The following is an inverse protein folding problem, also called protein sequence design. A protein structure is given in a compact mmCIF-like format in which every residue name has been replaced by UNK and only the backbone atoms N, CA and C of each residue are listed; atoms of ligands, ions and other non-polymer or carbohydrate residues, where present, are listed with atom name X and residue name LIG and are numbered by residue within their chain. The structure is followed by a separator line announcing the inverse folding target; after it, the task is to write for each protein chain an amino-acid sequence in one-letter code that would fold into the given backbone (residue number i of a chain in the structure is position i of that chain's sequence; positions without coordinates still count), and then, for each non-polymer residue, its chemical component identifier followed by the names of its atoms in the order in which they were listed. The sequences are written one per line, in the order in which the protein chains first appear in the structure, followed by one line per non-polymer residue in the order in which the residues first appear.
data_IF_308401916384
#
_entry.id   IF_308401916384
#
_cell.length_a   1.000
_cell.length_b   1.000
_cell.length_c   1.000
_cell.angle_alpha   90.00
_cell.angle_beta   90.00
_cell.angle_gamma   90.00
#
_symmetry.space_group_name_H-M   'P 1'
#
loop_
_entity.id
_entity.type
_entity.pdbx_description
1 polymer ?
#
# COMPACT_ATOMS: atom_id res chain seq x y z
N UNK A 1 10.81 -6.66 12.55
CA UNK A 1 10.17 -6.54 11.24
C UNK A 1 9.93 -5.37 10.53
N UNK A 2 10.09 -5.78 9.70
CA UNK A 2 10.09 -4.02 8.43
C UNK A 2 8.74 -4.44 7.68
N UNK A 3 7.61 -2.91 7.57
CA UNK A 3 7.15 -3.44 6.62
C UNK A 3 6.97 -2.57 5.17
N UNK A 4 6.82 -2.99 4.13
CA UNK A 4 6.17 -1.66 2.96
C UNK A 4 5.13 -1.64 1.84
N UNK A 5 4.29 -0.09 2.07
CA UNK A 5 3.36 -0.29 1.47
C UNK A 5 3.08 0.65 0.40
N UNK A 6 2.72 -0.13 -0.59
CA UNK A 6 2.63 0.69 -1.75
C UNK A 6 1.69 1.78 -2.19
N UNK A 7 1.14 2.40 -2.22
CA UNK A 7 0.23 3.47 -2.93
C UNK A 7 0.79 5.24 -2.02
N UNK A 8 -0.16 6.14 -3.04
CA UNK A 8 -0.52 7.05 -2.43
C UNK A 8 -1.66 7.53 -1.65
N UNK A 9 -3.23 6.82 -1.58
CA UNK A 9 -4.14 6.99 -1.51
C UNK A 9 -4.44 6.76 0.14
N UNK A 10 -5.14 7.30 0.58
CA UNK A 10 -6.09 7.26 1.68
C UNK A 10 -6.00 5.97 2.28
N UNK A 11 -5.99 4.95 1.84
CA UNK A 11 -5.66 3.46 2.43
C UNK A 11 -4.59 3.42 2.59
N UNK A 12 -3.39 3.56 1.83
CA UNK A 12 -2.22 3.23 1.77
C UNK A 12 -1.73 3.77 3.29
N UNK A 13 -1.91 5.43 3.08
CA UNK A 13 -1.30 6.04 4.28
C UNK A 13 -2.02 5.53 5.41
N UNK A 14 -3.39 5.33 5.53
CA UNK A 14 -3.65 4.58 7.11
C UNK A 14 -2.97 3.19 7.32
N UNK A 15 -2.63 2.41 5.98
CA UNK A 15 -1.75 1.48 6.75
C UNK A 15 -0.80 1.31 7.16
N UNK A 16 -0.13 2.33 6.73
CA UNK A 16 1.58 2.76 6.81
C UNK A 16 1.52 3.43 8.56
N UNK A 17 0.84 4.60 8.99
CA UNK A 17 0.24 4.80 10.04
C UNK A 17 0.13 3.92 10.89
N UNK A 18 -0.48 2.92 10.88
CA UNK A 18 -1.10 1.82 11.58
C UNK A 18 0.02 0.80 12.08
N UNK A 19 0.97 0.44 11.02
CA UNK A 19 1.72 -0.08 11.07
C UNK A 19 2.57 0.02 12.00
N UNK A 20 2.97 0.96 12.24
CA UNK A 20 3.98 1.39 13.41
C UNK A 20 3.07 1.99 14.99
N UNK A 21 1.71 2.80 14.98
CA UNK A 21 1.45 2.60 16.00
C UNK A 21 0.45 1.80 16.65
N UNK A 22 -0.09 1.06 15.92
CA UNK A 22 -1.21 -0.29 16.15
C UNK A 22 -0.63 -1.42 15.98
N UNK A 23 0.57 -1.56 14.93
CA UNK A 23 0.63 -3.13 14.51
C UNK A 23 1.94 -3.59 15.04
N UNK A 24 2.76 -2.51 15.66
CA UNK A 24 4.01 -3.30 16.30
C UNK A 24 5.14 -3.27 15.22
N UNK A 25 4.84 -2.77 14.09
CA UNK A 25 6.26 -2.81 12.92
C UNK A 25 7.34 -1.87 13.28
N UNK A 26 8.58 -2.32 13.78
CA UNK A 26 10.09 -1.79 13.89
C UNK A 26 9.80 -0.13 12.37
N UNK A 27 10.05 -0.72 11.51
CA UNK A 27 10.13 0.25 10.63
C UNK A 27 8.63 0.04 9.88
N UNK A 28 7.88 1.32 9.26
CA UNK A 28 7.31 1.43 8.20
C UNK A 28 7.62 2.36 7.12
N UNK A 29 8.01 1.89 5.50
CA UNK A 29 7.91 2.65 4.30
C UNK A 29 6.65 2.97 3.66
N UNK A 30 6.37 4.11 3.33
CA UNK A 30 5.26 3.88 2.45
C UNK A 30 5.76 4.68 0.91
N UNK A 31 5.75 4.05 -0.29
CA UNK A 31 5.97 4.37 -1.49
C UNK A 31 5.14 5.24 -2.33
N UNK A 32 5.25 6.08 -3.11
CA UNK A 32 3.81 6.66 -4.22
C UNK A 32 4.50 6.79 -5.23
N UNK A 33 4.13 6.88 -6.13
CA UNK A 33 4.54 6.87 -7.77
C UNK A 33 4.60 8.11 -8.11
N UNK A 34 3.71 9.09 -7.52
CA UNK A 34 2.97 9.99 -7.73
C UNK A 34 2.87 11.01 -6.24
N UNK A 35 3.29 12.29 -6.82
CA UNK A 35 2.86 13.32 -4.95
C UNK A 35 1.48 12.95 -4.74
N UNK A 36 1.66 13.00 -3.22
CA UNK A 36 0.55 12.93 -2.68
C UNK A 36 -0.43 13.63 -2.85
N UNK A 37 -1.62 13.74 -3.25
CA UNK A 37 -2.41 14.70 -3.34
C UNK A 37 -3.43 14.52 -2.28
N UNK A 38 -3.81 15.74 -1.91
CA UNK A 38 -4.91 15.83 -0.69
C UNK A 38 -6.15 16.49 -1.44
N UNK A 39 -7.56 15.75 -0.87
CA UNK A 39 -8.61 16.16 -1.20
C UNK A 39 -9.64 15.92 0.12
N UNK A 40 -10.46 16.24 0.75
CA UNK A 40 -11.37 15.96 1.47
C UNK A 40 -12.32 15.08 0.89
N UNK A 41 -12.98 15.24 -0.08
CA UNK A 41 -13.82 14.20 -0.96
C UNK A 41 -13.40 13.66 -2.36
N UNK A 42 -13.52 12.68 -2.36
CA UNK A 42 -13.35 11.58 -3.51
C UNK A 42 -14.05 12.05 -5.16
N UNK A 43 -15.42 12.85 -4.44
CA UNK A 43 -16.27 13.78 -5.41
C UNK A 43 -16.23 14.55 -5.40
N UNK A 44 -16.23 15.65 -6.98
CA UNK A 44 -16.58 17.28 -6.67
C UNK A 44 -18.14 17.56 -6.74
N UNK A 45 -18.45 18.61 -6.11
CA UNK A 45 -19.43 18.53 -6.18
C UNK A 45 -20.45 18.82 -6.97
N UNK A 46 -20.74 18.65 -8.34
CA UNK A 46 -21.22 18.38 -9.36
C UNK A 46 -21.66 16.99 -9.54
N UNK A 47 -20.78 16.02 -9.28
CA UNK A 47 -21.28 14.39 -8.53
C UNK A 47 -22.00 14.57 -7.20
N UNK A 48 -21.98 14.92 -6.25
CA UNK A 48 -22.52 15.09 -5.23
C UNK A 48 -24.14 16.11 -5.24
N UNK A 49 -24.42 17.14 -5.98
CA UNK A 49 -25.17 17.23 -6.20
C UNK A 49 -26.28 17.04 -7.30
N UNK A 50 -27.27 17.60 -7.68
CA UNK A 50 -28.51 17.57 -8.60
C UNK A 50 -27.88 17.44 -9.89
N UNK A 51 -26.53 17.84 -10.48
CA UNK A 51 -25.87 17.29 -11.73
C UNK A 51 -25.73 15.97 -11.70
N UNK A 52 -25.59 15.25 -11.33
CA UNK A 52 -25.36 13.35 -10.75
C UNK A 52 -26.22 12.68 -12.11
N UNK A 53 -27.25 12.99 -11.84
CA UNK A 53 -28.41 12.40 -12.98
C UNK A 53 -27.68 12.34 -14.71
N UNK A 54 -27.92 13.77 -14.56
CA UNK A 54 -28.00 14.15 -16.39
C UNK A 54 -26.07 13.77 -16.72
N UNK A 55 -24.62 14.02 -15.69
CA UNK A 55 -23.60 13.54 -15.95
C UNK A 55 -23.86 12.02 -16.22
N UNK A 56 -24.69 11.14 -15.23
CA UNK A 56 -25.02 9.78 -15.52
C UNK A 56 -25.30 9.45 -16.93
N UNK A 57 -26.30 9.73 -17.02
CA UNK A 57 -27.10 10.02 -18.39
C UNK A 57 -26.24 10.04 -19.57
N UNK A 58 -25.46 11.32 -19.80
CA UNK A 58 -24.63 11.94 -20.38
C UNK A 58 -23.80 10.43 -21.00
N UNK A 59 -23.06 10.00 -19.48
CA UNK A 59 -21.95 8.87 -19.56
C UNK A 59 -22.56 7.56 -20.30
N UNK A 60 -23.93 7.34 -20.09
CA UNK A 60 -24.33 6.04 -20.83
C UNK A 60 -24.91 6.69 -21.90
N UNK A 61 -25.01 7.48 -22.58
CA UNK A 61 -25.52 7.53 -23.58
C UNK A 61 -24.12 8.10 -24.74
N UNK A 62 -23.64 8.27 -24.40
CA UNK A 62 -22.11 8.34 -25.41
C UNK A 62 -21.77 7.63 -26.30
N UNK A 63 -21.89 6.84 -27.61
CA UNK A 63 -21.88 5.89 -27.71
C UNK A 63 -20.22 5.74 -28.08
N UNK A 64 -19.59 6.54 -28.27
CA UNK A 64 -18.20 6.23 -28.58
C UNK A 64 -17.53 5.63 -27.01
N UNK A 65 -16.53 4.31 -26.99
CA UNK A 65 -16.31 3.97 -25.69
C UNK A 65 -14.78 4.75 -26.05
N UNK A 66 -14.29 5.44 -26.59
CA UNK A 66 -13.06 5.74 -25.97
C UNK A 66 -13.18 7.51 -25.22
N UNK A 67 -14.23 7.98 -25.80
CA UNK A 67 -15.13 9.12 -25.18
C UNK A 67 -15.95 8.92 -23.48
N UNK A 68 -16.19 7.55 -23.72
CA UNK A 68 -16.63 7.33 -22.50
C UNK A 68 -15.82 6.82 -21.92
N UNK A 69 -14.45 6.31 -22.10
CA UNK A 69 -13.27 5.94 -21.50
C UNK A 69 -12.57 7.15 -20.49
N UNK A 70 -12.54 8.20 -21.45
CA UNK A 70 -12.01 9.60 -21.22
C UNK A 70 -12.72 10.12 -20.25
N UNK A 71 -13.93 10.28 -20.34
CA UNK A 71 -14.62 11.00 -19.11
C UNK A 71 -14.81 10.34 -17.73
N UNK A 72 -14.96 8.88 -18.20
CA UNK A 72 -14.03 8.16 -16.97
C UNK A 72 -12.90 8.49 -15.81
N UNK A 73 -11.72 8.75 -16.68
CA UNK A 73 -10.91 8.66 -16.70
C UNK A 73 -10.70 10.12 -15.87
N UNK A 74 -11.30 11.12 -16.40
CA UNK A 74 -11.46 12.36 -16.23
C UNK A 74 -12.10 12.56 -14.78
N UNK A 75 -13.09 11.99 -14.64
CA UNK A 75 -14.14 11.75 -12.91
C UNK A 75 -13.05 10.82 -12.04
N UNK A 76 -12.53 10.43 -12.43
CA UNK A 76 -11.62 9.59 -10.94
C UNK A 76 -10.40 10.46 -10.66
N UNK A 77 -10.00 11.48 -11.00
CA UNK A 77 -9.20 12.30 -10.07
C UNK A 77 -8.17 11.52 -9.42
N UNK A 78 -7.46 10.60 -9.41
CA UNK A 78 -6.40 9.70 -8.98
C UNK A 78 -7.01 9.30 -7.74
N UNK A 79 -6.17 8.69 -6.93
CA UNK A 79 -5.89 8.03 -5.81
C UNK A 79 -5.37 9.62 -4.60
N UNK A 80 -5.95 10.31 -3.30
CA UNK A 80 -5.75 11.13 -2.84
C UNK A 80 -5.87 10.72 -1.52
N UNK A 81 -5.54 11.55 -0.44
CA UNK A 81 -5.76 11.14 1.21
C UNK A 81 -6.36 12.72 1.41
N UNK A 82 -7.18 12.37 2.70
CA UNK A 82 -7.83 13.45 3.59
C UNK A 82 -6.95 14.35 3.99
N UNK A 83 -6.65 16.11 4.07
CA UNK A 83 -5.74 16.71 4.22
C UNK A 83 -5.50 16.11 5.87
N UNK A 84 -5.75 15.73 6.53
CA UNK A 84 -5.54 15.55 8.13
C UNK A 84 -4.91 13.92 8.12
N UNK A 85 -5.09 12.97 7.25
CA UNK A 85 -4.39 11.75 7.04
C UNK A 85 -3.13 12.09 6.42
N UNK A 86 -2.96 12.88 5.05
CA UNK A 86 -2.15 13.17 4.55
C UNK A 86 -0.67 14.18 5.44
N UNK A 87 -1.24 15.55 6.20
CA UNK A 87 -0.41 15.88 7.72
C UNK A 87 -0.05 15.30 8.47
N UNK A 88 -0.66 14.13 9.02
CA UNK A 88 -0.48 12.83 9.44
C UNK A 88 1.03 12.19 9.13
N UNK A 89 0.90 12.13 7.75
CA UNK A 89 2.04 11.51 7.26
C UNK A 89 3.31 11.83 7.38
N UNK A 90 3.07 12.79 7.04
CA UNK A 90 4.02 14.46 6.78
C UNK A 90 5.12 14.20 8.57
N UNK A 91 4.10 14.41 8.83
CA UNK A 91 4.48 14.45 10.26
C UNK A 91 5.22 13.82 11.15
N UNK A 92 4.45 12.16 10.71
CA UNK A 92 5.30 11.00 11.34
C UNK A 92 6.61 11.04 10.05
N UNK A 93 6.38 11.37 8.83
CA UNK A 93 7.81 11.35 7.97
C UNK A 93 9.05 12.15 8.80
N UNK A 94 8.76 13.71 8.98
CA UNK A 94 9.43 14.71 9.47
C UNK A 94 10.32 13.88 11.24
N UNK A 95 9.61 13.26 11.69
CA UNK A 95 10.08 12.52 13.15
C UNK A 95 10.52 11.55 12.70
N UNK A 96 10.73 11.02 11.87
CA UNK A 96 11.94 9.78 11.45
C UNK A 96 10.87 8.18 11.99
N UNK A 97 9.67 8.30 12.12
CA UNK A 97 8.74 7.20 12.29
C UNK A 97 8.34 6.61 11.32
N UNK A 98 8.04 7.15 10.27
CA UNK A 98 7.57 6.45 8.91
C UNK A 98 8.51 7.19 7.52
N UNK A 99 9.32 6.44 6.78
CA UNK A 99 10.27 6.63 5.41
C UNK A 99 9.30 6.85 4.58
N UNK A 100 8.07 7.70 3.81
CA UNK A 100 7.15 8.27 2.61
C UNK A 100 8.45 8.72 1.71
N UNK A 101 8.06 8.15 0.72
CA UNK A 101 8.69 8.31 -0.60
C UNK A 101 8.07 8.63 -1.81
N UNK A 102 7.67 9.63 -2.63
CA UNK A 102 7.12 9.89 -3.86
C UNK A 102 7.92 10.18 -5.16
N UNK A 103 7.55 9.67 -6.02
CA UNK A 103 7.63 9.77 -7.34
C UNK A 103 8.67 8.57 -7.42
N UNK A 104 8.36 7.40 -7.08
CA UNK A 104 8.88 5.90 -6.82
C UNK A 104 8.09 4.94 -7.25
N UNK A 105 8.77 3.83 -8.25
CA UNK A 105 7.99 3.13 -9.13
C UNK A 105 8.59 1.79 -8.81
N UNK A 106 7.89 0.91 -8.28
CA UNK A 106 8.01 -0.74 -7.78
C UNK A 106 8.27 -1.15 -8.93
N UNK A 107 9.38 -2.13 -9.66
CA UNK A 107 9.46 -2.53 -10.70
C UNK A 107 9.55 -3.83 -10.81
N UNK A 108 10.19 -4.31 -9.49
CA UNK A 108 10.12 -5.59 -9.72
C UNK A 108 9.81 -6.23 -7.64
N UNK A 109 9.67 -7.47 -7.38
CA UNK A 109 9.67 -7.50 -6.23
C UNK A 109 10.23 -9.38 -6.26
N UNK A 110 10.99 -9.71 -5.58
CA UNK A 110 11.79 -11.09 -5.62
C UNK A 110 10.94 -11.62 -4.21
N UNK A 111 10.63 -13.06 -4.17
CA UNK A 111 10.52 -13.15 -2.78
C UNK A 111 11.93 -14.28 -2.80
N UNK A 112 12.66 -14.26 -1.54
CA UNK A 112 13.54 -14.41 -0.92
C UNK A 112 12.87 -15.24 0.12
N UNK A 113 13.15 -16.88 -0.07
CA UNK A 113 13.30 -17.89 1.77
C UNK A 113 14.02 -17.41 2.31
N UNK A 114 13.46 -17.21 3.15
CA UNK A 114 14.60 -16.70 4.38
C UNK A 114 15.61 -18.22 4.77
N UNK A 115 17.02 -17.63 4.50
CA UNK A 115 17.91 -18.59 5.13
C UNK A 115 17.53 -19.02 6.29
N UNK A 116 17.21 -20.02 6.31
CA UNK A 116 17.55 -20.50 7.78
C UNK A 116 18.67 -20.77 8.05
N UNK A 117 18.71 -19.78 8.86
CA UNK A 117 20.01 -19.97 9.83
C UNK A 117 19.71 -20.59 11.24
N UNK A 118 20.37 -22.02 10.84
CA UNK A 118 19.92 -23.13 12.04
C UNK A 118 20.22 -24.29 11.42
N UNK A 119 21.58 -24.48 10.98
CA UNK A 119 22.64 -25.67 11.48
C UNK A 119 22.38 -26.58 12.31
N UNK A 120 21.14 -26.89 13.34
CA UNK A 120 21.62 -27.47 14.49
C UNK A 120 22.07 -28.64 14.21
N UNK A 121 23.55 -28.40 15.29
CA UNK A 121 24.32 -29.91 14.68
C UNK A 121 23.39 -30.39 16.18
N UNK A 122 22.26 -31.20 16.39
CA UNK A 122 21.63 -32.26 16.65
C UNK A 122 23.01 -33.07 17.29
N UNK A 123 23.90 -33.05 18.41
CA UNK A 123 24.65 -33.32 19.05
C UNK A 123 24.25 -34.50 20.09
N UNK A 124 24.13 -35.70 18.78
CA UNK A 124 23.89 -37.51 19.11
C UNK A 124 25.26 -37.40 19.32
N UNK A 125 25.94 -37.46 20.63
CA UNK A 125 26.75 -38.01 21.01
C UNK A 125 26.13 -39.58 22.35
N UNK A 126 26.60 -40.39 21.67
CA UNK A 126 26.69 -41.75 22.40
C UNK A 126 26.20 -42.52 23.01
N UNK A 127 26.26 -44.22 22.47
CA UNK A 127 25.00 -45.21 23.20
C UNK A 127 25.18 -46.28 22.18
N UNK A 128 25.88 -47.19 22.44
CA UNK A 128 25.60 -48.42 22.63
C UNK A 128 25.93 -49.40 21.63
N UNK A 129 26.85 -50.35 21.71
CA UNK A 129 26.61 -51.66 20.88
C UNK A 129 25.65 -52.52 20.79
N UNK A 130 25.48 -53.48 20.15
CA UNK A 130 24.90 -54.77 19.66
C UNK A 130 24.61 -55.54 18.24
N UNK A 131 26.10 -56.29 18.19
CA UNK A 131 26.08 -57.14 17.06
C UNK A 131 25.28 -58.13 17.47
N UNK A 132 24.03 -58.88 16.63
CA UNK A 132 23.90 -60.33 16.37
C UNK A 132 23.22 -60.52 15.14
N UNK A 133 23.99 -60.97 14.65
CA UNK A 133 23.52 -61.94 13.27
C UNK A 133 23.41 -63.50 14.21
N UNK A 134 23.07 -64.55 13.62
CA UNK A 134 23.25 -64.67 12.01
C UNK A 134 21.39 -64.85 11.37
#
# INVERSE_FOLDING_TARGET
VTVCVIGGALTACHLALAARSRLGYARATLLARREMATRQFDLDDPWMSIGRNARLAAYWSEPDAEARLAAARSARKCATASPEVLARVRKEAAAGRLDAREGVEVWAATWEPALAQGGGNDGGGGGGGGSVGP
#
